data_IF_834152847267
#
_entry.id   IF_834152847267
#
_cell.length_a   1.000
_cell.length_b   1.000
_cell.length_c   1.000
_cell.angle_alpha   90.00
_cell.angle_beta   90.00
_cell.angle_gamma   90.00
#
_symmetry.space_group_name_H-M   'P 1'
#
loop_
_entity.id
_entity.type
_entity.pdbx_description
1 polymer ?
#
# COMPACT_ATOMS: atom_id res chain seq x y z
N UNK A 1 -51.66 17.88 -31.61
CA UNK A 1 -50.16 17.81 -31.32
C UNK A 1 -49.75 17.57 -30.12
N UNK A 2 -49.72 17.88 -28.40
CA UNK A 2 -49.03 17.78 -27.95
C UNK A 2 -48.66 16.27 -27.33
N UNK A 3 -49.34 14.99 -27.81
CA UNK A 3 -49.45 13.83 -27.25
C UNK A 3 -48.41 13.25 -28.64
N UNK A 4 -48.00 13.47 -29.41
CA UNK A 4 -47.64 12.98 -30.54
C UNK A 4 -45.57 13.64 -30.11
N UNK A 5 -45.34 14.84 -29.67
CA UNK A 5 -44.21 15.71 -28.69
C UNK A 5 -43.90 14.71 -27.70
N UNK A 6 -44.25 13.83 -26.48
CA UNK A 6 -44.35 13.47 -25.70
C UNK A 6 -43.98 11.84 -26.04
N UNK A 7 -44.46 11.11 -26.77
CA UNK A 7 -44.27 9.82 -27.50
C UNK A 7 -42.91 10.08 -28.32
N UNK A 8 -42.51 11.11 -29.05
CA UNK A 8 -41.25 11.31 -29.45
C UNK A 8 -40.06 11.46 -28.09
N UNK A 9 -40.14 12.29 -27.37
CA UNK A 9 -39.71 12.14 -25.84
C UNK A 9 -39.43 10.81 -25.28
N UNK A 10 -40.30 9.90 -24.63
CA UNK A 10 -40.07 8.60 -24.59
C UNK A 10 -39.20 7.92 -25.53
N UNK A 11 -39.48 7.67 -26.74
CA UNK A 11 -38.47 7.00 -27.80
C UNK A 11 -37.34 7.43 -27.75
N UNK A 12 -36.88 8.89 -28.07
CA UNK A 12 -35.51 9.19 -27.70
C UNK A 12 -34.73 8.69 -26.56
N UNK A 13 -35.63 8.73 -25.37
CA UNK A 13 -34.91 8.27 -23.85
C UNK A 13 -35.06 6.52 -23.79
N UNK A 14 -35.89 5.73 -24.17
CA UNK A 14 -35.69 4.68 -24.77
C UNK A 14 -34.28 4.13 -25.35
N UNK A 15 -34.54 4.84 -26.63
CA UNK A 15 -32.97 4.47 -27.40
C UNK A 15 -31.73 5.43 -26.87
N UNK A 16 -31.63 6.41 -26.03
CA UNK A 16 -30.68 6.49 -25.41
C UNK A 16 -30.20 5.76 -24.06
N UNK A 17 -31.10 4.79 -23.50
CA UNK A 17 -31.13 4.31 -22.52
C UNK A 17 -30.39 3.01 -23.37
N UNK A 18 -31.13 2.21 -24.24
CA UNK A 18 -30.50 1.36 -24.87
C UNK A 18 -28.98 1.14 -25.21
N UNK A 19 -28.55 2.51 -25.91
CA UNK A 19 -27.45 3.21 -26.07
C UNK A 19 -26.39 2.68 -25.11
N UNK A 20 -27.02 3.57 -23.42
CA UNK A 20 -26.12 3.31 -22.80
C UNK A 20 -25.58 2.01 -22.05
N UNK A 21 -26.92 0.96 -22.41
CA UNK A 21 -26.38 -0.74 -22.06
C UNK A 21 -25.69 -1.29 -22.73
N UNK A 22 -25.74 -1.02 -23.91
CA UNK A 22 -24.75 -1.53 -25.40
C UNK A 22 -23.39 -1.02 -24.74
N UNK A 23 -22.97 0.98 -24.61
CA UNK A 23 -22.07 0.88 -24.47
C UNK A 23 -21.60 0.67 -22.90
N UNK A 24 -22.22 0.07 -21.90
CA UNK A 24 -21.76 -0.34 -21.02
C UNK A 24 -21.24 -1.46 -20.98
N UNK A 25 -22.01 -2.43 -21.55
CA UNK A 25 -21.82 -3.74 -21.96
C UNK A 25 -20.34 -3.99 -22.59
N UNK A 26 -19.96 -3.13 -23.83
CA UNK A 26 -18.95 -3.14 -24.57
C UNK A 26 -17.95 -2.53 -23.65
N UNK A 27 -17.87 -1.65 -22.36
CA UNK A 27 -17.38 -0.98 -21.63
C UNK A 27 -16.60 -2.50 -20.73
N UNK A 28 -17.80 -2.91 -20.35
CA UNK A 28 -17.26 -4.15 -19.38
C UNK A 28 -16.24 -5.41 -20.06
N UNK A 29 -16.55 -6.13 -21.64
CA UNK A 29 -16.38 -6.86 -21.70
C UNK A 29 -14.46 -6.24 -22.07
N UNK A 30 -14.79 -5.08 -22.80
CA UNK A 30 -13.19 -4.70 -22.53
C UNK A 30 -12.41 -4.71 -21.72
N UNK A 31 -13.05 -4.37 -20.27
CA UNK A 31 -11.86 -4.51 -18.89
C UNK A 31 -11.95 -6.00 -18.47
N UNK A 32 -12.97 -6.61 -18.89
CA UNK A 32 -12.68 -8.35 -18.42
C UNK A 32 -11.29 -8.65 -19.48
N UNK A 33 -11.34 -8.05 -20.92
CA UNK A 33 -10.35 -8.79 -21.50
C UNK A 33 -8.98 -8.15 -20.74
N UNK A 34 -8.97 -7.30 -20.74
CA UNK A 34 -7.83 -6.49 -19.60
C UNK A 34 -7.45 -7.07 -18.90
N UNK A 35 -8.31 -7.53 -18.05
CA UNK A 35 -8.34 -8.34 -16.67
C UNK A 35 -7.33 -10.07 -16.98
N UNK A 36 -8.31 -10.24 -17.92
CA UNK A 36 -7.31 -11.90 -18.24
C UNK A 36 -6.19 -11.77 -19.00
N UNK A 37 -6.46 -10.26 -19.83
CA UNK A 37 -4.77 -10.55 -20.17
C UNK A 37 -3.67 -10.22 -19.15
N UNK A 38 -4.02 -9.54 -18.38
CA UNK A 38 -3.20 -9.39 -17.06
C UNK A 38 -2.99 -10.59 -16.27
N UNK A 39 -3.41 -11.09 -16.31
CA UNK A 39 -3.46 -12.85 -15.06
C UNK A 39 -2.80 -13.83 -16.02
N UNK A 40 -2.99 -13.98 -17.63
CA UNK A 40 -2.43 -14.51 -18.36
C UNK A 40 -0.61 -14.19 -18.53
N UNK A 41 -0.49 -12.81 -18.46
CA UNK A 41 0.73 -12.32 -18.80
C UNK A 41 1.35 -12.95 -17.06
N UNK A 42 0.90 -12.48 -15.88
CA UNK A 42 1.27 -13.10 -14.81
C UNK A 42 1.84 -14.53 -14.52
N UNK A 43 0.95 -15.10 -15.30
CA UNK A 43 0.66 -16.84 -15.19
C UNK A 43 2.17 -17.31 -16.04
N UNK A 44 2.57 -16.71 -17.46
CA UNK A 44 3.53 -16.93 -18.59
C UNK A 44 4.63 -16.41 -17.77
N UNK A 45 4.79 -14.83 -17.83
CA UNK A 45 5.98 -14.43 -17.84
C UNK A 45 6.42 -13.98 -16.48
N UNK A 46 7.46 -14.90 -15.42
CA UNK A 46 7.91 -14.16 -14.43
C UNK A 46 8.09 -12.81 -13.99
N UNK A 47 8.36 -12.14 -15.30
CA UNK A 47 8.87 -10.58 -15.00
C UNK A 47 7.60 -9.84 -14.68
N UNK A 48 6.53 -10.26 -14.98
CA UNK A 48 5.12 -9.67 -15.42
C UNK A 48 4.92 -10.08 -14.08
N UNK A 49 4.92 -11.35 -13.27
CA UNK A 49 4.51 -11.64 -12.12
C UNK A 49 4.36 -10.76 -10.93
N UNK A 50 6.20 -10.19 -11.30
CA UNK A 50 7.12 -9.74 -10.23
C UNK A 50 6.44 -8.17 -9.75
N UNK A 51 6.37 -7.55 -11.33
CA UNK A 51 5.34 -6.77 -11.42
C UNK A 51 4.11 -5.74 -10.86
N UNK A 52 3.41 -7.23 -11.42
CA UNK A 52 2.13 -7.12 -10.20
C UNK A 52 1.96 -7.24 -9.03
N UNK A 53 2.87 -8.17 -8.85
CA UNK A 53 2.64 -8.36 -7.27
C UNK A 53 3.42 -6.46 -6.86
N UNK A 54 4.28 -6.27 -7.12
CA UNK A 54 4.86 -4.99 -6.84
C UNK A 54 3.83 -3.73 -6.83
N UNK A 55 3.06 -4.27 -7.90
CA UNK A 55 1.30 -2.83 -7.92
C UNK A 55 0.64 -3.37 -7.00
N UNK A 56 0.68 -4.22 -6.49
CA UNK A 56 -0.40 -4.88 -5.27
C UNK A 56 -0.06 -4.58 -4.19
N UNK A 57 1.34 -4.55 -3.87
CA UNK A 57 1.83 -3.72 -2.33
C UNK A 57 1.74 -2.85 -2.28
N UNK A 58 2.13 -1.92 -3.09
CA UNK A 58 2.03 -0.60 -3.02
C UNK A 58 0.79 0.00 -3.34
N UNK A 59 -0.14 -0.68 -3.93
CA UNK A 59 -2.10 -0.42 -3.88
C UNK A 59 -2.42 -0.84 -2.64
N UNK A 60 -1.68 -1.98 -1.55
CA UNK A 60 -2.66 -1.91 -0.67
C UNK A 60 -1.80 -0.94 0.69
N UNK A 61 -0.55 -0.68 0.31
CA UNK A 61 0.15 0.60 0.96
C UNK A 61 -0.47 1.66 0.81
N UNK A 62 -1.30 2.17 0.08
CA UNK A 62 -1.70 3.58 -0.67
C UNK A 62 -3.14 3.08 0.11
N UNK A 63 -4.15 2.44 -0.36
CA UNK A 63 -4.88 2.61 0.46
C UNK A 63 -5.06 2.34 1.86
N UNK A 64 -4.33 1.45 2.55
CA UNK A 64 -4.08 1.70 3.87
C UNK A 64 -4.05 3.28 4.57
N UNK A 65 -2.95 3.73 4.03
CA UNK A 65 -2.74 5.02 3.95
C UNK A 65 -3.40 6.31 4.20
N UNK A 66 -4.67 6.14 3.00
CA UNK A 66 -5.67 6.54 2.85
C UNK A 66 -6.51 6.26 3.62
N UNK A 67 -7.42 4.92 4.07
CA UNK A 67 -7.84 4.21 5.26
C UNK A 67 -7.65 5.25 5.94
N UNK A 68 -6.45 5.00 6.84
CA UNK A 68 -6.30 5.71 8.41
C UNK A 68 -6.72 7.19 7.91
N UNK A 69 -6.18 7.80 6.88
CA UNK A 69 -6.55 9.68 7.06
C UNK A 69 -7.96 9.47 7.08
N UNK A 70 -8.73 9.06 6.43
CA UNK A 70 -10.04 9.03 6.71
C UNK A 70 -10.43 8.62 8.32
N UNK A 71 -10.17 7.32 8.66
CA UNK A 71 -10.86 6.91 9.82
C UNK A 71 -10.41 8.05 11.12
N UNK A 72 -8.86 8.46 10.77
CA UNK A 72 -8.46 9.81 11.93
C UNK A 72 -9.40 11.28 11.26
N UNK A 73 -9.85 11.24 10.82
CA UNK A 73 -10.62 12.47 10.44
C UNK A 73 -11.93 12.54 11.45
N UNK A 74 -12.29 11.36 10.54
CA UNK A 74 -13.99 10.91 11.50
C UNK A 74 -13.82 10.99 12.82
N UNK A 75 -12.91 11.13 14.06
CA UNK A 75 -12.55 11.34 15.09
C UNK A 75 -12.50 9.67 15.24
N UNK A 76 -12.17 8.27 14.57
CA UNK A 76 -12.30 7.20 15.57
C UNK A 76 -11.43 6.84 15.92
N UNK A 77 -10.19 7.43 15.65
CA UNK A 77 -8.80 6.40 17.05
C UNK A 77 -7.40 6.97 16.60
N UNK A 78 -6.59 7.64 17.41
CA UNK A 78 -5.59 7.67 17.44
C UNK A 78 -4.44 6.83 16.97
N UNK A 79 -5.15 5.37 17.88
CA UNK A 79 -4.23 4.76 17.87
C UNK A 79 -3.86 3.60 16.11
N UNK A 80 -4.75 4.02 15.58
CA UNK A 80 -4.27 3.69 14.03
C UNK A 80 -3.17 4.20 13.58
N UNK A 81 -2.27 5.61 13.93
CA UNK A 81 -1.67 5.99 13.55
C UNK A 81 -0.26 4.71 13.08
N UNK A 82 0.04 4.01 14.09
CA UNK A 82 0.76 3.05 14.06
C UNK A 82 0.50 1.86 12.92
N UNK A 83 -0.90 2.34 11.60
CA UNK A 83 -0.72 0.90 11.18
C UNK A 83 -0.44 1.44 9.92
N UNK A 84 0.83 0.95 9.74
CA UNK A 84 1.68 1.45 8.34
C UNK A 84 1.99 -0.10 7.96
N UNK A 85 1.75 -0.27 6.17
CA UNK A 85 1.84 -1.31 5.22
C UNK A 85 3.51 -1.20 5.10
N UNK A 86 4.35 0.21 4.84
CA UNK A 86 5.56 0.24 4.74
C UNK A 86 6.53 -0.94 5.14
N UNK A 87 6.79 -1.08 6.51
CA UNK A 87 7.59 -1.55 6.90
C UNK A 87 7.32 -3.20 6.09
N UNK A 88 6.53 -3.78 6.59
CA UNK A 88 6.17 -5.23 5.63
C UNK A 88 6.26 -5.28 4.13
N UNK A 89 5.66 -4.46 3.23
CA UNK A 89 6.05 -3.84 2.02
C UNK A 89 7.95 -3.91 1.55
N UNK A 90 7.89 -2.88 2.04
CA UNK A 90 10.27 -2.88 1.67
C UNK A 90 10.56 -4.14 2.52
N UNK A 91 10.40 -4.48 3.79
CA UNK A 91 11.20 -6.21 3.97
C UNK A 91 11.06 -7.34 3.28
N UNK A 92 10.17 -7.46 2.80
CA UNK A 92 9.23 -8.08 1.85
C UNK A 92 9.88 -8.46 0.23
N UNK A 93 10.11 -7.14 -0.30
CA UNK A 93 10.22 -7.11 -1.36
C UNK A 93 11.99 -6.86 -1.46
N UNK A 94 12.18 -6.41 -0.41
CA UNK A 94 14.07 -6.47 -0.19
C UNK A 94 13.97 -7.95 -0.08
N UNK A 95 13.99 -8.84 0.14
CA UNK A 95 14.64 -10.17 0.52
C UNK A 95 13.66 -10.96 -0.35
N UNK A 96 12.69 -10.38 -1.16
CA UNK A 96 12.46 -11.83 -2.63
C UNK A 96 13.29 -11.19 -3.87
N UNK A 97 13.26 -9.83 -4.20
CA UNK A 97 13.46 -8.96 -5.25
C UNK A 97 15.22 -8.79 -5.20
N UNK A 98 15.79 -8.74 -3.98
CA UNK A 98 17.02 -7.97 -4.05
C UNK A 98 17.27 -6.68 -3.52
N UNK A 99 18.25 -6.05 -3.31
CA UNK A 99 18.58 -4.61 -3.24
C UNK A 99 17.69 -3.40 -3.30
N UNK A 100 17.78 -3.58 -5.07
CA UNK A 100 17.80 -1.63 -5.66
C UNK A 100 16.15 -2.11 -5.47
N UNK A 101 15.25 -2.98 -5.28
CA UNK A 101 14.03 -3.02 -5.67
C UNK A 101 13.50 -2.89 -4.26
N UNK A 102 13.98 -3.49 -2.90
CA UNK A 102 13.38 -3.30 -1.59
C UNK A 102 13.83 -1.69 -1.34
N UNK A 103 14.99 -0.87 -1.85
CA UNK A 103 15.35 0.24 -1.55
C UNK A 103 14.41 1.45 -2.14
N UNK A 104 13.68 1.01 -3.45
CA UNK A 104 12.88 1.96 -4.13
C UNK A 104 11.81 1.54 -3.53
N UNK A 105 10.93 0.22 -3.24
CA UNK A 105 10.07 -0.07 -2.65
C UNK A 105 9.92 1.12 -1.09
N UNK A 106 10.50 0.54 -0.24
CA UNK A 106 10.67 1.90 0.64
C UNK A 106 10.64 3.51 0.96
N UNK A 107 11.23 3.57 -0.18
CA UNK A 107 11.62 4.91 -0.55
C UNK A 107 10.12 5.74 -1.22
N UNK A 108 9.55 4.73 -2.14
CA UNK A 108 7.88 4.82 -2.75
C UNK A 108 7.05 4.26 -1.21
N UNK A 109 6.91 3.35 -1.06
CA UNK A 109 5.88 3.85 0.22
C UNK A 109 5.98 4.50 0.93
N UNK A 110 7.07 5.20 1.28
CA UNK A 110 7.12 6.43 2.66
C UNK A 110 6.12 7.41 1.82
N UNK A 111 7.09 7.87 0.56
CA UNK A 111 6.59 9.23 -0.39
C UNK A 111 4.65 8.99 -0.62
N UNK A 112 4.30 7.92 -0.88
CA UNK A 112 2.81 7.24 -0.75
C UNK A 112 2.13 7.81 0.78
N UNK A 113 3.24 7.36 1.74
CA UNK A 113 2.35 7.58 3.06
C UNK A 113 2.09 8.95 3.36
N UNK A 114 3.26 9.91 2.67
CA UNK A 114 3.09 10.92 3.09
C UNK A 114 2.18 12.15 2.69
N UNK A 115 2.28 11.76 1.02
CA UNK A 115 1.17 12.47 -0.03
C UNK A 115 -0.52 12.06 0.83
N UNK A 116 -0.40 10.69 0.70
CA UNK A 116 -1.74 10.46 1.17
C UNK A 116 -2.15 10.67 2.56
N UNK A 117 -1.52 10.61 3.53
CA UNK A 117 -1.67 11.30 4.73
C UNK A 117 -1.94 12.98 5.24
N UNK A 118 -1.42 13.82 3.76
CA UNK A 118 -1.16 15.27 4.03
C UNK A 118 -0.20 15.24 5.24
N UNK A 119 1.01 14.96 5.27
CA UNK A 119 1.68 15.25 6.78
C UNK A 119 2.96 15.53 6.55
N UNK A 120 2.82 15.96 5.57
CA UNK A 120 4.67 16.77 4.84
C UNK A 120 5.12 17.50 6.17
N UNK A 121 6.21 17.22 6.69
CA UNK A 121 6.99 17.71 7.83
C UNK A 121 8.49 17.11 8.01
N UNK A 122 9.67 17.50 7.96
CA UNK A 122 10.53 17.99 8.00
C UNK A 122 11.27 16.61 8.12
N UNK A 123 10.52 15.79 8.85
CA UNK A 123 10.68 13.83 9.41
C UNK A 123 10.57 12.97 7.98
N UNK A 124 10.47 13.55 6.65
CA UNK A 124 10.64 12.76 5.65
C UNK A 124 11.88 12.33 5.26
N UNK A 125 12.32 13.74 5.40
CA UNK A 125 13.95 13.60 5.14
C UNK A 125 15.29 12.79 5.95
N UNK A 126 14.64 12.08 7.25
CA UNK A 126 14.97 11.02 7.85
C UNK A 126 13.94 9.36 7.22
N UNK A 127 13.22 9.95 7.59
CA UNK A 127 12.07 8.41 7.40
C UNK A 127 12.35 7.72 5.70
N UNK A 128 12.15 8.54 5.14
CA UNK A 128 12.36 8.01 3.54
C UNK A 128 13.85 7.27 3.76
N UNK A 129 14.95 8.02 3.59
CA UNK A 129 16.11 7.00 3.63
C UNK A 129 16.23 5.94 4.94
N UNK A 130 15.67 5.76 5.50
CA UNK A 130 15.55 4.84 6.57
C UNK A 130 14.58 3.82 5.97
N UNK A 131 13.37 3.76 5.61
CA UNK A 131 12.80 2.59 5.12
C UNK A 131 13.79 2.73 3.68
N UNK A 132 14.32 3.10 2.56
CA UNK A 132 15.45 2.78 1.69
C UNK A 132 16.48 1.74 2.63
N UNK A 133 17.13 2.06 3.49
CA UNK A 133 18.02 1.09 4.08
C UNK A 133 17.72 0.09 4.43
N UNK A 134 16.33 0.13 5.23
CA UNK A 134 15.81 -1.24 5.89
C UNK A 134 15.24 -2.47 4.74
N UNK A 135 15.02 -1.98 3.64
CA UNK A 135 14.90 -2.10 2.02
C UNK A 135 16.57 -2.67 1.51
N UNK A 136 17.32 -2.37 1.89
CA UNK A 136 18.60 -3.11 1.61
C UNK A 136 19.36 -4.19 2.46
N UNK A 137 19.10 -3.41 3.82
CA UNK A 137 19.37 -4.53 5.09
C UNK A 137 18.09 -5.84 4.98
N UNK A 138 16.92 -5.84 4.64
CA UNK A 138 16.14 -7.30 4.42
C UNK A 138 16.68 -7.76 3.25
N UNK A 139 17.42 -7.18 2.05
CA UNK A 139 18.30 -7.93 1.56
C UNK A 139 19.06 -8.56 1.34
N UNK A 140 20.34 -8.07 2.20
CA UNK A 140 21.28 -8.42 2.19
C UNK A 140 21.49 -9.38 3.62
N UNK A 141 20.50 -9.82 4.26
CA UNK A 141 20.25 -10.63 5.44
C UNK A 141 18.92 -11.77 4.83
N UNK A 142 18.84 -11.71 3.84
CA UNK A 142 17.83 -12.76 3.36
C UNK A 142 17.77 -14.45 3.78
N UNK A 143 18.78 -14.45 4.46
CA UNK A 143 19.12 -15.94 4.83
C UNK A 143 18.58 -16.04 6.44
N UNK A 144 18.43 -14.97 6.80
CA UNK A 144 17.48 -14.65 8.46
C UNK A 144 16.02 -15.14 7.94
N UNK A 145 15.09 -15.92 8.93
CA UNK A 145 13.83 -16.25 8.85
C UNK A 145 13.13 -15.12 8.46
N UNK A 146 12.32 -14.89 7.55
CA UNK A 146 11.36 -13.63 7.52
C UNK A 146 10.96 -12.74 8.55
N UNK A 147 10.30 -14.04 9.03
CA UNK A 147 9.28 -13.29 10.48
C UNK A 147 10.13 -12.52 11.06
N UNK A 148 11.27 -13.44 11.43
CA UNK A 148 12.27 -12.92 12.50
C UNK A 148 13.16 -11.59 11.73
N UNK A 149 13.38 -11.30 10.65
CA UNK A 149 14.08 -10.07 9.93
C UNK A 149 12.84 -9.27 10.10
N UNK A 150 11.52 -9.26 9.84
CA UNK A 150 11.06 -8.24 9.56
C UNK A 150 10.42 -7.93 10.74
N UNK A 151 10.43 -8.70 12.21
CA UNK A 151 9.90 -8.58 13.49
C UNK A 151 11.07 -7.25 14.00
N UNK A 152 12.51 -7.47 13.97
CA UNK A 152 13.66 -7.22 14.27
C UNK A 152 13.89 -5.94 13.60
N UNK A 153 13.67 -5.65 12.37
CA UNK A 153 13.54 -4.32 11.75
C UNK A 153 12.39 -3.22 11.83
N UNK A 154 11.63 -3.93 12.39
CA UNK A 154 10.15 -3.36 12.95
C UNK A 154 10.81 -2.74 14.40
N UNK A 155 11.15 -3.18 15.20
CA UNK A 155 12.00 -2.91 16.81
C UNK A 155 12.97 -1.81 15.82
N UNK A 156 13.76 -1.99 15.38
CA UNK A 156 15.32 -0.87 15.00
C UNK A 156 14.20 0.01 14.39
N UNK A 157 13.56 0.11 13.93
CA UNK A 157 12.59 1.30 13.72
C UNK A 157 11.70 2.14 14.36
N UNK A 158 11.27 1.38 15.51
CA UNK A 158 10.58 2.14 16.05
C UNK A 158 11.50 2.88 17.49
N UNK A 159 12.09 2.04 18.04
CA UNK A 159 13.28 2.71 18.57
C UNK A 159 14.10 3.74 17.64
N UNK A 160 14.56 3.64 16.65
CA UNK A 160 14.98 5.10 15.85
C UNK A 160 13.98 5.95 16.15
N UNK A 161 12.98 6.05 15.51
CA UNK A 161 11.63 6.59 15.16
C UNK A 161 11.76 7.37 16.98
N UNK A 162 11.88 6.84 18.35
CA UNK A 162 11.39 7.63 19.41
C UNK A 162 12.80 8.41 19.56
N UNK A 163 14.23 7.93 19.29
CA UNK A 163 14.94 8.68 19.58
C UNK A 163 14.92 9.59 18.30
N UNK A 164 15.06 9.92 17.42
CA UNK A 164 14.97 10.67 16.61
C UNK A 164 13.72 11.94 16.86
N UNK A 165 12.60 11.38 16.98
CA UNK A 165 11.11 12.45 17.17
C UNK A 165 11.54 12.81 18.43
N UNK A 166 11.57 12.20 19.53
CA UNK A 166 11.63 12.97 20.99
C UNK A 166 13.04 13.89 20.97
N UNK A 167 14.19 13.42 20.57
CA UNK A 167 15.31 13.57 21.04
C UNK A 167 15.76 14.80 19.87
N UNK A 168 15.42 14.43 18.60
CA UNK A 168 15.82 15.32 17.53
C UNK A 168 14.55 16.92 17.55
N UNK A 169 13.36 16.36 17.43
CA UNK A 169 12.45 17.24 16.88
C UNK A 169 11.11 17.68 17.44
N UNK A 170 11.40 17.23 19.20
CA UNK A 170 10.47 17.56 20.09
C UNK A 170 9.14 17.10 19.97
N UNK A 171 8.46 16.08 19.24
CA UNK A 171 7.81 15.56 19.37
C UNK A 171 7.22 15.12 20.86
N UNK A 172 5.32 14.85 20.52
CA UNK A 172 5.34 14.68 21.99
C UNK A 172 5.47 13.23 22.75
N UNK A 173 6.25 12.74 23.50
CA UNK A 173 6.60 11.39 23.92
C UNK A 173 5.14 10.47 23.97
N UNK A 174 4.24 11.03 24.69
CA UNK A 174 3.01 10.21 24.35
C UNK A 174 2.65 10.38 22.88
N UNK A 175 2.62 11.02 22.12
CA UNK A 175 2.16 10.52 20.67
C UNK A 175 3.20 9.29 20.14
N UNK A 176 4.64 9.42 20.02
CA UNK A 176 5.64 8.37 19.42
C UNK A 176 5.28 7.57 20.30
N UNK A 177 4.89 7.03 21.64
CA UNK A 177 5.06 6.07 22.76
C UNK A 177 3.66 5.57 21.57
N UNK A 178 2.32 5.85 21.56
CA UNK A 178 1.24 5.20 21.07
C UNK A 178 1.02 4.97 19.86
N UNK A 179 2.06 5.51 18.73
CA UNK A 179 2.82 5.29 17.31
C UNK A 179 3.64 4.19 17.30
N UNK A 180 4.33 4.22 18.48
CA UNK A 180 5.33 3.19 18.04
C UNK A 180 5.14 1.68 18.80
N UNK A 181 3.82 1.66 19.68
CA UNK A 181 3.59 0.33 20.36
C UNK A 181 2.71 0.19 19.11
N UNK A 182 1.74 0.68 18.33
CA UNK A 182 0.72 0.21 17.55
C UNK A 182 1.27 -0.24 16.00
N UNK A 183 2.55 -0.17 16.09
CA UNK A 183 2.92 -0.40 15.01
C UNK A 183 3.38 -1.26 14.68
N UNK A 184 4.71 -1.85 15.83
CA UNK A 184 5.35 -2.69 16.41
C UNK A 184 4.05 -4.12 16.77
N UNK A 185 2.86 -4.12 17.23
CA UNK A 185 1.78 -4.92 17.42
C UNK A 185 1.08 -5.23 16.02
N UNK A 186 1.46 -4.16 15.01
CA UNK A 186 0.62 -4.23 13.52
C UNK A 186 1.86 -4.86 12.79
N UNK A 187 2.91 -4.63 12.96
CA UNK A 187 3.90 -5.31 12.06
C UNK A 187 4.08 -6.86 12.69
N UNK A 188 4.47 -7.10 13.34
CA UNK A 188 4.55 -8.32 14.30
C UNK A 188 3.06 -9.62 13.83
N UNK A 189 1.69 -8.49 13.81
CA UNK A 189 1.13 -9.30 13.50
C UNK A 189 0.91 -9.67 11.65
N UNK A 190 1.53 -8.40 11.09
CA UNK A 190 1.52 -8.75 9.37
C UNK A 190 2.89 -9.80 9.05
N UNK A 191 3.71 -9.98 9.52
CA UNK A 191 5.10 -10.38 9.79
C UNK A 191 4.71 -11.97 9.93
N UNK A 192 3.73 -12.20 11.34
CA UNK A 192 3.93 -14.12 11.55
C UNK A 192 2.57 -14.02 10.72
N UNK A 193 1.72 -13.48 10.32
CA UNK A 193 0.34 -14.32 9.26
C UNK A 193 0.92 -13.69 7.75
N UNK A 194 0.97 -12.96 7.00
CA UNK A 194 1.17 -13.28 6.08
C UNK A 194 2.56 -12.79 5.05
N UNK A 195 3.80 -13.20 6.08
CA UNK A 195 4.86 -12.59 5.29
C UNK A 195 5.25 -14.52 4.67
N UNK A 196 5.13 -14.93 5.08
CA UNK A 196 5.14 -16.29 4.68
C UNK A 196 4.16 -16.86 3.30
N UNK A 197 3.03 -16.65 3.51
CA UNK A 197 2.34 -16.73 2.18
C UNK A 197 2.88 -15.91 1.25
N UNK A 198 2.73 -14.53 1.39
CA UNK A 198 3.22 -13.76 0.29
C UNK A 198 4.71 -14.37 -0.11
N UNK A 199 5.53 -14.28 0.68
CA UNK A 199 6.40 -14.66 0.21
C UNK A 199 6.36 -16.29 -0.99
N UNK A 200 5.81 -17.09 -0.28
CA UNK A 200 5.27 -18.34 -1.02
C UNK A 200 4.98 -17.62 -2.83
N UNK A 201 4.17 -16.72 -2.85
CA UNK A 201 3.30 -16.47 -4.09
C UNK A 201 4.28 -15.40 -4.74
N UNK A 202 5.01 -15.31 -4.47
CA UNK A 202 6.01 -14.19 -4.89
C UNK A 202 7.25 -15.02 -5.59
N UNK A 203 8.04 -15.84 -4.85
CA UNK A 203 8.84 -16.90 -5.31
C UNK A 203 8.68 -17.76 -6.31
#
# INVERSE_FOLDING_TARGET
MIKLWKFSKYLKKSENSAKKIINNKKLLTRYMLIFLLIIYSALVFPEAKKFIIIILLLAINLISAFAKRFLIKRGISNILKGFEFVMFTTVITGYTYGIKIGMIMGGLCMVINYISENRFSIYFIMTIPLYMLFGYIAARFNNIPIVTLGIILTLVYNLMTIFIGMGLMGAKARGILIFSLTNILFNVYLFSILAEPVIKLIS
#
